data_IF_746660301455
#
_entry.id   IF_746660301455
#
_cell.length_a   1.000
_cell.length_b   1.000
_cell.length_c   1.000
_cell.angle_alpha   90.00
_cell.angle_beta   90.00
_cell.angle_gamma   90.00
#
_symmetry.space_group_name_H-M   'P 1'
#
loop_
_entity.id
_entity.type
_entity.pdbx_description
1 polymer ?
#
# COMPACT_ATOMS: atom_id res chain seq x y z
N UNK A 1 -10.99 -12.81 -22.40
CA UNK A 1 -11.61 -11.88 -21.77
C UNK A 1 -11.19 -12.26 -20.40
N UNK A 2 -9.54 -11.74 -19.72
CA UNK A 2 -9.14 -12.25 -18.41
C UNK A 2 -8.42 -11.17 -17.96
N UNK A 3 -7.63 -10.21 -19.03
CA UNK A 3 -6.61 -9.19 -18.56
C UNK A 3 -6.69 -7.79 -17.71
N UNK A 4 -8.72 -7.76 -17.80
CA UNK A 4 -9.19 -6.36 -16.84
C UNK A 4 -9.41 -7.11 -15.56
N UNK A 5 -9.70 -8.30 -15.14
CA UNK A 5 -9.48 -8.63 -13.81
C UNK A 5 -8.51 -8.71 -12.94
N UNK A 6 -7.03 -8.90 -13.53
CA UNK A 6 -6.34 -8.96 -12.63
C UNK A 6 -5.94 -6.73 -12.70
N UNK A 7 -6.10 -6.29 -13.45
CA UNK A 7 -5.79 -4.95 -13.51
C UNK A 7 -6.40 -4.12 -12.16
N UNK A 8 -7.61 -4.37 -12.07
CA UNK A 8 -8.73 -4.12 -11.07
C UNK A 8 -8.32 -4.09 -9.09
N UNK A 9 -7.96 -5.71 -9.18
CA UNK A 9 -7.85 -6.56 -8.42
C UNK A 9 -6.26 -5.89 -7.82
N UNK A 10 -5.13 -5.92 -8.71
CA UNK A 10 -3.57 -5.11 -8.85
C UNK A 10 -3.80 -3.35 -7.91
N UNK A 11 -4.70 -2.80 -8.65
CA UNK A 11 -4.94 -1.50 -8.15
C UNK A 11 -5.40 -1.59 -6.41
N UNK A 12 -6.43 -2.29 -6.41
CA UNK A 12 -6.67 -2.26 -4.72
C UNK A 12 -5.45 -3.09 -3.98
N UNK A 13 -4.57 -3.97 -4.34
CA UNK A 13 -3.33 -3.89 -4.11
C UNK A 13 -1.72 -3.22 -3.65
N UNK A 14 -2.10 -2.49 -4.82
CA UNK A 14 -1.35 -1.00 -4.99
C UNK A 14 -1.98 0.08 -3.61
N UNK A 15 -3.16 0.39 -3.97
CA UNK A 15 -3.92 1.00 -3.09
C UNK A 15 -4.00 0.99 -1.54
N UNK A 16 -3.53 -0.78 -0.90
CA UNK A 16 -3.72 -0.89 0.07
C UNK A 16 -1.90 -0.88 1.10
N UNK A 17 -1.30 -1.49 -0.04
CA UNK A 17 -0.15 -1.27 0.17
C UNK A 17 0.43 0.25 0.51
N UNK A 18 -0.26 1.17 0.24
CA UNK A 18 -0.05 2.67 0.46
C UNK A 18 0.22 3.16 1.95
N UNK A 19 -0.92 2.36 2.28
CA UNK A 19 -1.73 2.79 3.65
C UNK A 19 -0.80 1.48 4.64
N UNK A 20 -0.70 0.26 4.02
CA UNK A 20 0.32 -0.48 4.97
C UNK A 20 1.50 0.60 5.31
N UNK A 21 2.22 0.87 4.75
CA UNK A 21 3.64 1.83 4.34
C UNK A 21 3.09 2.71 5.40
N UNK A 22 2.28 3.81 5.10
CA UNK A 22 1.96 4.78 6.22
C UNK A 22 1.95 4.51 7.29
N UNK A 23 0.98 3.28 7.61
CA UNK A 23 0.70 2.53 8.82
C UNK A 23 2.06 2.60 9.47
N UNK A 24 3.22 1.38 8.77
CA UNK A 24 4.52 1.18 9.09
C UNK A 24 5.35 2.38 9.41
N UNK A 25 5.25 3.65 8.36
CA UNK A 25 6.11 5.24 8.93
C UNK A 25 6.12 5.50 10.48
N UNK A 26 4.05 5.51 10.96
CA UNK A 26 3.85 6.12 11.98
C UNK A 26 3.78 5.45 13.14
N UNK A 27 4.43 4.06 13.25
CA UNK A 27 4.70 3.27 14.07
C UNK A 27 6.36 3.57 14.59
N UNK A 28 7.29 4.04 13.03
CA UNK A 28 8.50 4.47 13.88
C UNK A 28 8.68 5.99 13.71
N UNK A 29 7.62 6.44 14.03
CA UNK A 29 7.20 8.28 14.15
C UNK A 29 7.61 8.69 13.41
N UNK A 30 7.64 8.38 12.08
CA UNK A 30 7.93 9.01 10.89
C UNK A 30 6.58 10.09 10.93
N UNK A 31 6.79 11.36 10.64
CA UNK A 31 5.74 12.45 10.13
C UNK A 31 5.89 12.22 8.51
N UNK A 32 4.78 12.01 7.88
CA UNK A 32 4.38 12.25 6.79
C UNK A 32 3.29 13.70 6.64
N UNK A 33 4.47 14.58 5.63
CA UNK A 33 4.31 15.98 5.82
C UNK A 33 2.37 15.56 4.53
N UNK A 34 1.36 16.37 5.06
CA UNK A 34 0.46 16.75 4.20
C UNK A 34 0.62 17.23 3.21
N UNK A 35 -0.60 17.02 1.98
CA UNK A 35 -0.55 17.79 0.75
C UNK A 35 -0.03 19.34 0.81
N UNK A 36 -0.59 20.08 1.48
CA UNK A 36 -0.52 21.42 1.61
C UNK A 36 0.76 21.87 2.64
N UNK A 37 1.42 20.73 3.39
CA UNK A 37 2.64 21.06 3.99
C UNK A 37 3.97 21.05 3.21
N UNK A 38 3.67 20.68 1.81
CA UNK A 38 4.50 19.92 0.70
C UNK A 38 4.36 21.06 -0.46
N UNK A 39 2.85 21.46 -0.72
CA UNK A 39 2.85 22.55 -1.31
C UNK A 39 3.47 24.20 -1.00
N UNK A 40 3.34 24.16 0.69
CA UNK A 40 3.43 25.46 1.27
C UNK A 40 5.57 25.28 1.17
N UNK A 41 6.03 24.11 1.62
CA UNK A 41 7.37 24.51 1.79
C UNK A 41 7.81 24.25 0.13
N UNK A 42 7.42 23.77 -1.17
CA UNK A 42 7.55 23.81 -2.34
C UNK A 42 6.39 24.62 -3.54
N UNK A 43 6.44 26.14 -3.53
CA UNK A 43 5.17 26.62 -3.78
C UNK A 43 4.71 26.40 -5.50
N UNK A 44 5.97 25.74 -5.54
CA UNK A 44 6.01 25.74 -7.17
C UNK A 44 5.32 23.97 -7.56
N UNK A 45 5.11 23.55 -7.05
CA UNK A 45 4.25 22.50 -6.74
C UNK A 45 2.66 22.66 -6.98
N UNK A 46 2.07 21.84 -8.86
CA UNK A 46 0.97 21.28 -8.24
C UNK A 46 0.19 20.58 -7.41
N UNK A 47 -1.41 20.81 -6.81
CA UNK A 47 -1.95 19.53 -5.85
C UNK A 47 -1.23 18.25 -6.55
N UNK A 48 -1.09 17.78 -8.05
CA UNK A 48 -1.28 16.42 -8.66
C UNK A 48 0.42 15.65 -7.94
N UNK A 49 1.18 17.22 -8.51
CA UNK A 49 3.08 16.55 -8.10
C UNK A 49 3.11 16.89 -6.69
N UNK A 50 2.14 16.94 -5.67
CA UNK A 50 2.62 17.17 -4.32
C UNK A 50 2.31 15.59 -4.14
N UNK A 51 0.75 15.03 -4.25
CA UNK A 51 0.59 13.96 -3.90
C UNK A 51 1.33 12.70 -4.60
N UNK A 52 1.88 13.16 -6.16
CA UNK A 52 2.75 12.15 -6.60
C UNK A 52 4.45 12.14 -5.84
N UNK A 53 4.51 13.32 -5.46
CA UNK A 53 5.95 13.00 -4.37
C UNK A 53 5.66 12.37 -2.78
N UNK A 54 4.42 12.47 -2.39
CA UNK A 54 4.32 12.18 -0.64
C UNK A 54 3.94 10.20 -1.38
N UNK A 55 3.28 10.28 -2.35
CA UNK A 55 3.33 8.79 -2.51
C UNK A 55 5.00 8.09 -3.21
N UNK A 56 5.53 8.34 -3.82
CA UNK A 56 6.91 8.28 -4.40
C UNK A 56 7.99 8.13 -2.95
N UNK A 57 7.66 9.51 -1.85
CA UNK A 57 8.38 9.21 -0.77
C UNK A 57 8.29 8.59 0.54
N UNK A 58 6.44 8.35 0.62
CA UNK A 58 6.27 7.69 1.84
C UNK A 58 5.32 6.85 1.62
N UNK A 59 4.75 6.18 0.16
CA UNK A 59 4.37 5.25 -0.39
C UNK A 59 4.74 4.02 -0.52
N UNK A 60 4.16 2.65 -0.84
CA UNK A 60 4.49 1.56 -0.92
C UNK A 60 5.32 1.53 -2.45
N UNK A 61 6.48 0.64 -2.72
CA UNK A 61 6.94 0.76 -4.16
C UNK A 61 6.05 -0.48 -4.79
N UNK A 62 6.23 -0.03 -6.21
CA UNK A 62 5.44 -0.99 -7.43
C UNK A 62 6.68 -1.14 -8.25
N UNK A 63 6.84 -2.60 -8.52
CA UNK A 63 7.11 -2.93 -9.97
C UNK A 63 5.90 -3.39 -10.76
N UNK A 64 5.54 -2.80 -11.85
CA UNK A 64 4.18 -3.18 -12.19
C UNK A 64 4.62 -3.95 -13.44
N UNK A 65 5.75 -4.28 -13.60
CA UNK A 65 6.09 -5.55 -14.64
C UNK A 65 6.54 -6.74 -13.95
N UNK A 66 6.96 -6.48 -12.81
CA UNK A 66 6.83 -8.35 -12.09
C UNK A 66 5.69 -8.32 -10.75
N UNK A 67 4.94 -7.24 -11.23
CA UNK A 67 3.47 -6.98 -10.33
C UNK A 67 4.14 -7.76 -8.69
N UNK A 68 5.43 -7.23 -8.41
CA UNK A 68 5.51 -6.82 -6.82
C UNK A 68 5.27 -5.49 -6.32
N UNK A 69 5.19 -6.02 -5.00
CA UNK A 69 4.85 -4.73 -3.54
C UNK A 69 5.27 -4.60 -2.79
N UNK A 70 6.41 -3.95 -2.92
CA UNK A 70 7.39 -3.67 -1.42
C UNK A 70 7.27 -2.56 -0.18
N UNK A 71 7.60 -2.79 1.15
CA UNK A 71 7.46 -1.94 1.93
C UNK A 71 8.73 -1.58 2.43
N UNK A 72 8.73 -0.75 2.99
CA UNK A 72 10.14 0.18 4.22
C UNK A 72 9.53 -0.10 5.79
N UNK A 73 10.32 -1.09 6.40
CA UNK A 73 10.56 -1.15 8.21
C UNK A 73 11.83 -0.90 8.29
N UNK A 74 11.69 -0.53 9.37
CA UNK A 74 13.20 -0.22 9.88
C UNK A 74 14.42 0.02 9.20
N UNK A 75 14.24 0.94 8.10
CA UNK A 75 15.23 0.88 7.06
C UNK A 75 15.41 -0.34 6.14
N UNK A 76 14.89 -1.10 6.31
CA UNK A 76 14.80 -2.29 5.40
C UNK A 76 14.01 -1.96 4.10
N UNK A 77 14.05 -2.77 3.07
CA UNK A 77 12.90 -2.96 1.83
C UNK A 77 12.17 -4.46 2.18
N UNK A 78 11.24 -5.09 1.89
CA UNK A 78 10.56 -5.80 1.99
C UNK A 78 9.38 -5.86 1.24
N UNK A 79 9.16 -7.18 0.49
CA UNK A 79 7.87 -7.91 -0.73
C UNK A 79 7.20 -8.30 0.24
N UNK A 80 6.14 -7.71 0.37
CA UNK A 80 4.56 -7.91 1.00
C UNK A 80 3.48 -8.69 -0.29
N UNK A 81 4.18 -8.91 -1.29
CA UNK A 81 2.89 -8.90 -2.26
C UNK A 81 2.03 -10.09 -1.98
N UNK A 82 2.41 -11.19 -1.96
CA UNK A 82 1.99 -12.14 -1.01
C UNK A 82 0.77 -12.38 0.05
N UNK A 83 1.45 -11.48 1.08
CA UNK A 83 0.29 -10.82 2.07
C UNK A 83 -0.68 -10.30 1.57
N UNK A 84 -0.02 -9.31 0.66
CA UNK A 84 -0.73 -8.25 0.09
C UNK A 84 -2.44 -8.44 -0.47
N UNK A 85 -1.73 -9.75 -1.55
CA UNK A 85 -3.11 -10.53 -2.42
C UNK A 85 -3.91 -11.41 -1.05
N UNK A 86 -3.03 -12.39 -0.64
CA UNK A 86 -3.87 -12.65 0.57
C UNK A 86 -4.70 -11.75 1.20
N UNK A 87 -4.49 -10.96 1.56
CA UNK A 87 -6.09 -9.56 2.48
C UNK A 87 -6.34 -8.71 1.45
N UNK A 88 -6.33 -9.21 0.33
CA UNK A 88 -7.01 -8.34 -0.68
C UNK A 88 -8.69 -9.45 -0.97
N UNK A 89 -7.99 -10.83 -1.26
CA UNK A 89 -8.81 -11.39 -1.72
C UNK A 89 -9.98 -11.72 0.46
N UNK A 90 -9.37 -11.84 1.01
CA UNK A 90 -10.21 -12.25 2.59
C UNK A 90 -11.01 -11.17 2.87
N UNK A 91 -10.26 -9.85 2.43
CA UNK A 91 -11.61 -8.76 2.74
C UNK A 91 -12.29 -8.20 1.73
N UNK A 92 -12.26 -9.00 0.41
CA UNK A 92 -13.00 -8.52 -0.64
C UNK A 92 -14.42 -9.34 -0.12
N UNK A 93 -15.53 -8.66 -0.38
CA UNK A 93 -17.02 -9.38 -0.33
C UNK A 93 -17.66 -9.54 -1.63
N UNK A 94 -18.14 -10.20 -2.28
CA UNK A 94 -19.28 -10.42 -3.13
C UNK A 94 -18.50 -10.68 -4.57
N UNK A 95 -19.04 -10.91 -5.10
CA UNK A 95 -18.25 -11.67 -7.11
C UNK A 95 -18.23 -10.59 -7.88
N UNK A 96 -18.99 -9.49 -7.45
CA UNK A 96 -18.48 -8.22 -8.23
C UNK A 96 -17.21 -7.61 -7.43
N UNK A 97 -16.40 -7.81 -8.05
CA UNK A 97 -15.22 -6.98 -8.06
C UNK A 97 -15.76 -6.04 -9.25
N UNK A 98 -16.52 -5.11 -8.76
CA UNK A 98 -16.36 -3.89 -9.81
C UNK A 98 -15.54 -2.84 -10.18
N UNK A 99 -14.79 -3.16 -11.08
CA UNK A 99 -13.50 -2.70 -11.71
C UNK A 99 -13.04 -1.27 -12.26
N UNK A 100 -14.38 -0.44 -11.51
CA UNK A 100 -14.07 0.89 -11.83
C UNK A 100 -14.89 1.87 -10.40
N UNK A 101 -15.82 1.27 -9.92
CA UNK A 101 -16.16 2.19 -8.31
C UNK A 101 -15.35 1.73 -7.62
N UNK A 102 -14.93 2.85 -6.87
CA UNK A 102 -14.53 2.84 -5.62
C UNK A 102 -15.93 2.91 -4.35
N UNK A 103 -15.99 1.67 -4.91
CA UNK A 103 -17.41 1.05 -3.89
C UNK A 103 -16.83 0.34 -2.69
N UNK A 104 -16.53 1.04 -1.74
CA UNK A 104 -15.86 0.94 -0.63
C UNK A 104 -16.80 -0.03 0.26
N UNK A 105 -18.27 -0.42 0.06
CA UNK A 105 -18.87 -0.51 0.34
C UNK A 105 -19.00 -2.37 1.43
N UNK A 106 -18.01 -3.27 -0.01
CA UNK A 106 -17.86 -4.47 0.03
C UNK A 106 -16.18 -4.70 0.64
N UNK A 107 -15.24 -3.73 1.07
CA UNK A 107 -14.15 -3.69 1.59
C UNK A 107 -13.95 -3.19 3.06
N UNK A 108 -13.48 -3.92 3.87
CA UNK A 108 -12.85 -4.16 5.63
C UNK A 108 -11.51 -3.13 5.40
N UNK A 109 -11.70 -1.75 4.79
CA UNK A 109 -9.78 -0.99 4.59
C UNK A 109 -9.12 -1.08 6.29
N UNK A 110 -9.46 -0.52 7.17
CA UNK A 110 -9.18 -0.94 8.48
C UNK A 110 -9.08 -1.62 8.67
N UNK A 111 -9.61 -2.77 9.16
CA UNK A 111 -9.21 -3.93 9.84
C UNK A 111 -8.02 -5.07 8.29
N UNK A 112 -8.07 -4.63 7.19
CA UNK A 112 -7.28 -4.98 6.52
C UNK A 112 -5.70 -4.56 6.69
N UNK A 113 -5.53 -3.03 6.45
CA UNK A 113 -4.04 -2.45 7.02
C UNK A 113 -4.05 -3.18 7.98
N UNK A 114 -4.80 -3.34 9.64
CA UNK A 114 -4.61 -2.93 10.81
C UNK A 114 -3.62 -4.79 11.04
N UNK A 115 -4.63 -5.78 10.02
CA UNK A 115 -4.16 -6.73 10.36
C UNK A 115 -2.57 -7.43 9.43
N UNK A 116 -3.19 -6.66 7.83
CA UNK A 116 -1.66 -6.37 7.18
C UNK A 116 -0.81 -5.88 8.00
N UNK A 117 -0.16 -5.13 8.50
CA UNK A 117 0.62 -4.13 10.05
C UNK A 117 1.25 -5.70 10.61
N UNK A 118 0.32 -5.97 11.20
CA UNK A 118 0.68 -7.21 12.26
C UNK A 118 1.13 -8.38 11.81
N UNK A 119 0.90 -8.75 11.06
CA UNK A 119 1.07 -10.14 9.93
C UNK A 119 2.95 -9.53 9.42
N UNK A 120 2.97 -8.84 8.60
CA UNK A 120 4.30 -8.35 8.32
C UNK A 120 4.84 -8.10 9.24
N UNK A 121 4.90 -7.22 10.29
CA UNK A 121 5.88 -7.22 11.89
C UNK A 121 6.39 -8.85 12.24
N UNK A 122 5.42 -9.46 12.97
CA UNK A 122 5.43 -10.50 13.24
C UNK A 122 6.27 -11.44 12.34
N UNK A 123 6.06 -11.70 11.12
CA UNK A 123 6.63 -12.48 10.24
C UNK A 123 8.04 -11.48 9.90
N UNK A 124 8.52 -10.62 10.40
CA UNK A 124 9.56 -9.95 9.98
C UNK A 124 10.62 -10.39 11.32
N UNK A 125 9.96 -10.30 12.70
CA UNK A 125 10.35 -10.52 13.62
C UNK A 125 10.57 -12.34 14.16
N UNK A 126 9.54 -13.04 13.38
CA UNK A 126 10.32 -14.57 13.07
C UNK A 126 11.35 -14.79 12.33
N UNK A 127 11.76 -14.11 11.46
CA UNK A 127 12.54 -13.91 10.21
C UNK A 127 11.68 -15.09 8.73
N UNK A 128 10.45 -15.16 9.12
CA UNK A 128 9.65 -15.59 8.36
C UNK A 128 9.96 -14.90 6.67
N UNK A 129 9.82 -12.88 7.06
CA UNK A 129 10.15 -12.34 6.21
C UNK A 129 11.31 -11.59 6.29
N UNK A 130 12.27 -11.71 5.01
CA UNK A 130 13.43 -11.52 4.86
C UNK A 130 13.44 -9.97 3.85
N UNK A 131 14.55 -9.01 4.29
CA UNK A 131 14.54 -7.79 3.40
C UNK A 131 15.07 -8.48 2.26
N UNK A 132 14.64 -7.57 1.05
CA UNK A 132 14.94 -7.66 0.14
C UNK A 132 16.50 -6.54 0.03
N UNK A 133 17.01 -6.42 -0.57
CA UNK A 133 18.24 -5.69 -1.33
C UNK A 133 17.93 -4.38 -1.77
#
# INVERSE_FOLDING_TARGET
>A
MQANVWKGRFNRCWLISMFIQHSLLSIEGVKIPSVDELMSSNPNLTIAEAINLQRKLYGAEVDWESRKIFVRFKGKRYNITDIVISLVNTHSFGDAIDELGADTRGFNFLGAVKEAQKEIISKIVKGELQPEE
#
